data_IF_910661638461
#
_entry.id   IF_910661638461
#
_cell.length_a   1.000
_cell.length_b   1.000
_cell.length_c   1.000
_cell.angle_alpha   90.00
_cell.angle_beta   90.00
_cell.angle_gamma   90.00
#
_symmetry.space_group_name_H-M   'P 1'
#
loop_
_entity.id
_entity.type
_entity.pdbx_description
1 polymer ?
#
# COMPACT_ATOMS: atom_id res chain seq x y z
N UNK A 1 -0.83 -12.68 -12.46
CA UNK A 1 0.52 -11.42 -11.45
C UNK A 1 -0.76 -11.32 -10.45
N UNK A 2 -0.82 -11.00 -9.08
CA UNK A 2 -1.07 -10.18 -8.50
C UNK A 2 -0.82 -8.63 -7.98
N UNK A 3 -0.97 -8.05 -8.60
CA UNK A 3 -0.81 -6.43 -7.97
C UNK A 3 -1.71 -5.99 -6.83
N UNK A 4 -0.37 -5.97 -5.81
CA UNK A 4 -1.22 -5.04 -4.85
C UNK A 4 -0.89 -3.61 -4.51
N UNK A 5 -2.00 -2.85 -4.45
CA UNK A 5 -1.84 -1.32 -4.50
C UNK A 5 -2.07 -0.82 -3.31
N UNK A 6 -1.89 0.75 -3.05
CA UNK A 6 -2.04 0.95 -1.92
C UNK A 6 -2.40 2.49 -1.94
N UNK A 7 -3.53 3.19 -1.03
CA UNK A 7 -3.50 4.91 -1.65
C UNK A 7 -2.21 5.30 -1.33
N UNK A 8 -1.91 6.53 -2.20
CA UNK A 8 -0.46 6.93 -1.98
C UNK A 8 -0.24 7.62 -1.16
N UNK A 9 -1.20 8.50 -0.35
CA UNK A 9 -0.83 9.23 1.00
C UNK A 9 0.10 8.55 2.48
N UNK A 10 -1.40 7.58 2.41
CA UNK A 10 -0.49 6.09 3.13
C UNK A 10 0.73 5.99 2.86
N UNK A 11 0.76 5.30 1.16
CA UNK A 11 2.51 4.43 0.92
C UNK A 11 3.47 5.59 1.42
N UNK A 12 3.12 6.97 1.01
CA UNK A 12 4.28 7.83 1.84
C UNK A 12 4.65 7.96 3.29
N UNK A 13 3.39 7.85 3.67
CA UNK A 13 3.66 7.49 5.49
C UNK A 13 4.43 6.00 5.70
N UNK A 14 3.91 5.53 5.42
CA UNK A 14 4.70 4.13 5.53
C UNK A 14 6.06 3.99 5.09
N UNK A 15 6.37 4.66 3.62
CA UNK A 15 7.56 4.90 3.27
C UNK A 15 8.77 5.60 3.85
N UNK A 16 8.29 6.90 4.91
CA UNK A 16 9.01 7.68 5.85
C UNK A 16 9.61 6.98 6.61
N UNK A 17 8.38 6.24 7.21
CA UNK A 17 8.79 5.35 8.71
C UNK A 17 9.62 3.98 8.30
N UNK A 18 9.61 3.59 7.30
CA UNK A 18 10.36 2.59 6.70
C UNK A 18 11.90 2.78 5.84
N UNK A 19 12.23 4.19 5.60
CA UNK A 19 13.43 4.86 5.63
C UNK A 19 13.89 5.07 6.32
N UNK A 20 13.54 5.42 7.65
CA UNK A 20 13.77 6.10 8.63
C UNK A 20 14.12 4.88 9.95
N UNK A 21 13.61 3.63 9.82
CA UNK A 21 13.65 2.43 10.27
C UNK A 21 14.91 1.13 9.71
N UNK A 22 14.94 1.47 8.27
CA UNK A 22 15.90 0.52 8.00
C UNK A 22 17.24 1.11 7.60
N UNK A 23 18.14 0.90 7.95
CA UNK A 23 19.56 1.15 7.11
C UNK A 23 19.57 -0.01 6.23
N UNK A 24 20.02 -0.06 4.96
CA UNK A 24 20.98 1.29 4.56
C UNK A 24 19.96 2.05 3.66
N UNK A 25 18.99 2.28 4.00
CA UNK A 25 17.86 3.42 3.24
C UNK A 25 18.62 4.80 3.40
N UNK A 26 18.45 5.87 3.10
CA UNK A 26 18.58 7.45 3.68
C UNK A 26 17.42 7.68 4.25
N UNK A 27 17.76 7.90 5.71
CA UNK A 27 16.96 8.34 6.29
C UNK A 27 16.87 9.94 6.30
N UNK A 28 15.45 10.79 6.82
CA UNK A 28 15.12 11.93 6.83
C UNK A 28 14.33 12.29 7.85
N UNK A 29 15.60 13.47 8.01
CA UNK A 29 15.60 13.91 9.17
C UNK A 29 13.68 14.53 9.69
N UNK A 30 13.09 15.00 8.48
CA UNK A 30 11.78 16.06 8.21
C UNK A 30 10.69 14.67 7.78
N UNK A 31 9.43 14.95 7.67
CA UNK A 31 8.84 14.94 6.85
C UNK A 31 8.23 15.15 5.26
N UNK A 32 8.82 16.72 5.31
CA UNK A 32 8.70 18.12 4.33
C UNK A 32 9.91 17.55 3.61
N UNK A 33 11.37 16.97 3.72
CA UNK A 33 12.67 16.59 3.05
C UNK A 33 11.72 14.78 2.67
N UNK A 34 11.18 14.29 3.06
CA UNK A 34 11.15 12.76 2.89
C UNK A 34 10.06 13.02 2.04
N UNK A 35 8.83 14.09 1.58
CA UNK A 35 8.26 14.15 0.62
C UNK A 35 8.52 15.03 -0.57
N UNK A 36 9.36 15.60 0.01
CA UNK A 36 9.69 16.38 -1.65
C UNK A 36 10.52 15.18 -2.05
N UNK A 37 11.27 14.35 -1.27
CA UNK A 37 12.24 13.36 -1.91
C UNK A 37 11.19 12.04 -2.82
N UNK A 38 9.95 11.85 -2.26
CA UNK A 38 8.78 10.93 -2.52
C UNK A 38 8.09 11.14 -3.58
N UNK A 39 7.93 12.72 -3.41
CA UNK A 39 6.95 13.42 -5.11
C UNK A 39 8.07 13.57 -5.67
N UNK A 40 9.59 13.32 -5.21
CA UNK A 40 10.56 13.36 -6.62
C UNK A 40 10.94 12.16 -7.15
N UNK A 41 11.56 12.06 -8.35
CA UNK A 41 12.09 10.80 -8.66
C UNK A 41 13.24 10.15 -7.62
N UNK A 42 12.90 10.29 -6.44
CA UNK A 42 14.62 10.30 -5.86
C UNK A 42 14.59 9.07 -4.73
N UNK A 43 13.48 8.45 -4.90
CA UNK A 43 13.04 7.24 -4.12
C UNK A 43 13.89 5.91 -4.84
N UNK A 44 14.54 5.02 -3.64
CA UNK A 44 15.04 3.94 -4.82
C UNK A 44 14.45 3.19 -5.54
N UNK A 45 13.06 2.84 -5.31
CA UNK A 45 12.27 2.44 -6.39
C UNK A 45 11.52 3.38 -7.49
N UNK A 46 11.88 4.65 -7.49
CA UNK A 46 11.60 5.57 -8.80
C UNK A 46 10.03 6.06 -8.54
N UNK A 47 9.28 7.00 -8.99
CA UNK A 47 8.19 7.83 -8.36
C UNK A 47 6.89 6.50 -8.27
N UNK A 48 6.14 6.55 -7.33
CA UNK A 48 5.00 5.73 -7.02
C UNK A 48 3.91 6.10 -8.83
N UNK A 49 3.51 7.10 -8.75
CA UNK A 49 2.76 7.54 -9.71
C UNK A 49 3.10 6.81 -11.48
N UNK A 50 4.17 6.80 -11.72
CA UNK A 50 4.57 6.72 -12.87
C UNK A 50 4.44 4.97 -12.62
N UNK A 51 4.82 3.98 -11.70
CA UNK A 51 4.54 2.48 -10.80
C UNK A 51 3.04 2.61 -11.49
N UNK A 52 2.32 3.22 -10.78
CA UNK A 52 0.91 3.17 -11.20
C UNK A 52 0.36 2.82 -12.90
N UNK A 53 1.09 3.99 -13.03
CA UNK A 53 0.82 4.42 -14.70
C UNK A 53 0.92 3.65 -15.66
N UNK A 54 2.49 2.37 -15.44
CA UNK A 54 2.97 1.99 -16.05
C UNK A 54 1.91 0.40 -16.00
N UNK A 55 1.50 -0.11 -14.47
CA UNK A 55 0.55 -0.85 -14.09
C UNK A 55 -0.97 -0.95 -15.20
N UNK A 56 -0.95 0.00 -14.72
CA UNK A 56 -2.37 0.68 -15.39
C UNK A 56 -2.68 0.18 -17.14
N UNK A 57 -1.43 0.03 -17.72
CA UNK A 57 -1.17 -0.23 -19.16
C UNK A 57 -1.91 -1.91 -19.15
N UNK A 58 -1.50 -2.47 -18.03
CA UNK A 58 -2.17 -3.96 -17.76
C UNK A 58 -3.07 -4.25 -16.72
N UNK A 59 -3.90 -3.24 -16.93
CA UNK A 59 -4.95 -3.65 -15.23
C UNK A 59 -6.36 -4.52 -16.17
N UNK A 60 -6.14 -4.43 -17.52
CA UNK A 60 -7.22 -4.99 -18.52
C UNK A 60 -6.87 -6.44 -18.98
N UNK A 61 -5.55 -6.88 -17.93
CA UNK A 61 -5.17 -8.67 -18.89
C UNK A 61 -5.43 -9.17 -17.77
N UNK A 62 -6.21 -10.46 -18.38
CA UNK A 62 -6.86 -11.53 -17.84
C UNK A 62 -5.70 -11.99 -16.47
N UNK A 63 -4.33 -11.99 -16.83
CA UNK A 63 -3.83 -12.19 -16.20
C UNK A 63 -2.86 -11.79 -14.45
N UNK A 64 -3.41 -10.27 -14.92
CA UNK A 64 -3.32 -9.31 -13.95
C UNK A 64 -4.71 -9.50 -13.37
N UNK A 65 -4.30 -9.74 -11.39
CA UNK A 65 -5.61 -9.11 -10.96
C UNK A 65 -4.95 -8.05 -10.00
N UNK A 66 -5.45 -7.07 -9.75
CA UNK A 66 -5.63 -5.75 -9.36
C UNK A 66 -5.91 -6.04 -7.72
N UNK A 67 -5.55 -6.03 -6.74
CA UNK A 67 -6.26 -5.62 -5.14
C UNK A 67 -5.81 -4.45 -4.47
N UNK A 68 -6.37 -4.20 -3.99
CA UNK A 68 -5.91 -2.94 -2.65
C UNK A 68 -6.14 -3.60 -1.67
N UNK A 69 -5.17 -2.48 -0.64
CA UNK A 69 -4.68 -3.05 0.59
C UNK A 69 -5.92 -2.59 1.06
N UNK A 70 -7.02 -1.61 1.12
CA UNK A 70 -8.05 -0.61 1.44
C UNK A 70 -9.21 -2.09 1.31
N UNK A 71 -8.88 -3.12 0.43
CA UNK A 71 -9.44 -4.05 0.40
C UNK A 71 -9.53 -4.84 1.40
N UNK A 72 -8.60 -5.53 1.33
CA UNK A 72 -7.98 -6.57 1.73
C UNK A 72 -8.19 -5.91 3.51
N UNK A 73 -7.94 -5.00 3.88
CA UNK A 73 -8.75 -4.64 5.27
C UNK A 73 -9.41 -4.17 5.63
N UNK A 74 -10.88 -3.73 4.38
CA UNK A 74 -12.17 -4.09 4.36
C UNK A 74 -12.65 -5.32 5.13
N UNK A 75 -12.29 -6.14 4.21
CA UNK A 75 -12.88 -7.49 3.93
C UNK A 75 -11.48 -8.27 3.70
N UNK A 76 -11.54 -9.09 4.83
CA UNK A 76 -9.94 -9.61 4.74
C UNK A 76 -10.61 -11.20 3.87
N UNK A 77 -11.56 -11.99 4.27
CA UNK A 77 -12.14 -13.28 3.75
C UNK A 77 -12.27 -12.95 2.69
N UNK A 78 -13.27 -11.93 1.97
CA UNK A 78 -13.58 -11.89 0.44
C UNK A 78 -11.93 -11.39 -0.19
N UNK A 79 -11.46 -11.05 0.03
CA UNK A 79 -9.66 -10.62 -0.15
C UNK A 79 -9.09 -11.97 -0.59
N UNK A 80 -8.92 -12.71 0.57
CA UNK A 80 -8.26 -14.43 0.53
C UNK A 80 -9.15 -15.20 -1.06
N UNK A 81 -10.51 -14.96 -0.54
CA UNK A 81 -11.35 -15.86 -1.79
C UNK A 81 -10.96 -15.37 -3.15
N UNK A 82 -10.98 -14.01 -3.20
CA UNK A 82 -10.70 -13.29 -4.67
C UNK A 82 -9.10 -13.83 -4.65
N UNK A 83 -8.32 -13.86 -4.23
CA UNK A 83 -6.69 -14.16 -4.42
C UNK A 83 -6.79 -15.65 -5.03
N UNK A 84 -7.45 -16.71 -4.01
CA UNK A 84 -7.42 -18.07 -4.41
C UNK A 84 -8.31 -18.44 -5.55
N UNK A 85 -8.99 -17.41 -6.03
CA UNK A 85 -9.75 -18.26 -6.99
C UNK A 85 -8.90 -17.98 -8.24
N UNK A 86 -8.79 -16.04 -8.21
CA UNK A 86 -7.40 -16.15 -9.86
C UNK A 86 -6.47 -16.68 -9.36
N UNK A 87 -5.97 -17.32 -8.40
CA UNK A 87 -4.50 -18.37 -8.64
C UNK A 87 -4.94 -19.67 -8.84
N UNK A 88 -6.34 -20.30 -9.20
CA UNK A 88 -6.86 -21.82 -9.41
C UNK A 88 -6.92 -22.26 -7.91
N UNK A 89 -7.14 -21.63 -6.97
CA UNK A 89 -6.86 -22.40 -5.46
C UNK A 89 -8.19 -22.68 -5.19
N UNK A 90 -8.67 -24.09 -4.84
CA UNK A 90 -9.88 -24.44 -3.90
C UNK A 90 -9.45 -24.14 -2.28
N UNK A 91 -10.12 -23.76 -1.62
CA UNK A 91 -10.13 -23.68 -0.15
C UNK A 91 -11.60 -24.34 0.07
N UNK A 92 -11.14 -25.24 1.52
CA UNK A 92 -12.26 -25.34 2.50
C UNK A 92 -12.51 -24.26 3.11
N UNK A 93 -13.56 -23.97 3.83
CA UNK A 93 -13.88 -22.45 5.05
C UNK A 93 -12.87 -22.79 5.95
N UNK A 94 -12.22 -24.10 6.49
CA UNK A 94 -11.39 -23.68 7.73
C UNK A 94 -10.05 -23.43 7.33
N UNK A 95 -9.83 -23.92 5.84
CA UNK A 95 -8.41 -22.65 5.20
C UNK A 95 -9.01 -21.76 5.22
N UNK A 96 -8.95 -21.42 4.32
CA UNK A 96 -9.62 -19.98 4.89
C UNK A 96 -10.14 -19.30 5.54
N UNK A 97 -10.69 -19.55 6.82
CA UNK A 97 -10.36 -18.76 8.06
C UNK A 97 -8.90 -18.52 8.66
N UNK A 98 -7.99 -20.25 8.37
CA UNK A 98 -7.02 -20.19 9.38
C UNK A 98 -5.64 -19.03 8.14
N UNK A 99 -6.41 -19.45 7.01
CA UNK A 99 -5.18 -17.82 6.29
C UNK A 99 -5.67 -16.49 6.45
N UNK A 100 -6.97 -16.39 6.97
CA UNK A 100 -7.09 -14.59 7.66
C UNK A 100 -6.79 -14.69 8.83
N UNK A 101 -6.72 -16.07 9.47
CA UNK A 101 -6.21 -15.28 11.11
C UNK A 101 -5.00 -15.01 11.00
N UNK A 102 -3.97 -15.81 9.99
CA UNK A 102 -2.44 -16.05 10.03
C UNK A 102 -1.98 -14.95 9.59
N UNK A 103 -2.71 -14.27 8.19
CA UNK A 103 -2.45 -13.32 7.43
C UNK A 103 -3.07 -11.78 7.97
N UNK A 104 -3.55 -11.93 9.43
CA UNK A 104 -4.56 -10.46 10.39
C UNK A 104 -2.75 -9.71 10.87
N UNK A 105 -3.07 -8.60 11.00
CA UNK A 105 -2.27 -7.74 11.44
C UNK A 105 -1.52 -7.97 12.87
N UNK A 106 -2.54 -8.56 13.58
CA UNK A 106 -1.91 -8.72 15.08
C UNK A 106 -0.98 -10.31 15.58
N UNK A 107 -1.51 -11.34 14.28
CA UNK A 107 -1.07 -12.37 13.68
C UNK A 107 0.40 -12.04 13.76
N UNK A 108 0.49 -11.38 12.44
CA UNK A 108 1.70 -10.89 11.71
C UNK A 108 2.78 -10.12 12.29
N UNK A 109 2.37 -9.60 12.93
CA UNK A 109 2.89 -8.44 13.85
C UNK A 109 3.77 -9.42 15.42
N UNK A 110 2.94 -10.02 15.82
CA UNK A 110 3.19 -10.96 17.01
C UNK A 110 4.52 -12.06 16.48
N UNK A 111 4.25 -12.03 14.95
CA UNK A 111 5.50 -13.30 14.56
C UNK A 111 6.49 -12.47 14.16
N UNK A 112 6.69 -11.10 14.27
CA UNK A 112 7.66 -10.05 13.61
C UNK A 112 8.80 -10.42 13.90
N UNK A 113 9.17 -10.32 14.73
CA UNK A 113 10.43 -10.78 15.52
C UNK A 113 10.83 -11.92 15.09
N UNK A 114 10.26 -13.00 15.01
CA UNK A 114 10.58 -14.18 14.47
C UNK A 114 11.10 -14.53 13.16
N UNK A 115 10.44 -14.27 12.28
CA UNK A 115 9.51 -13.79 10.72
C UNK A 115 11.39 -12.91 10.54
N UNK A 116 11.48 -11.59 10.86
CA UNK A 116 12.39 -10.26 10.41
C UNK A 116 13.30 -10.23 11.31
N UNK A 117 13.64 -10.30 12.29
CA UNK A 117 14.39 -10.42 13.72
C UNK A 117 14.00 -9.00 14.07
N UNK A 118 15.41 -8.18 14.66
CA UNK A 118 15.02 -6.86 14.73
C UNK A 118 13.80 -5.75 14.20
N UNK A 119 14.33 -5.91 12.65
CA UNK A 119 13.72 -5.15 12.02
C UNK A 119 11.84 -5.44 12.11
N UNK A 120 11.17 -6.55 12.72
CA UNK A 120 10.23 -6.76 12.78
C UNK A 120 8.98 -5.69 13.07
N UNK A 121 9.63 -4.85 13.86
CA UNK A 121 9.01 -3.50 14.38
C UNK A 121 9.10 -2.69 13.87
N UNK A 122 9.54 -2.35 12.74
CA UNK A 122 9.88 -1.21 11.65
C UNK A 122 8.94 -1.82 10.19
N UNK A 123 8.84 -3.27 10.35
CA UNK A 123 7.63 -3.62 9.00
C UNK A 123 6.49 -3.68 9.46
N UNK A 124 6.37 -4.25 10.69
CA UNK A 124 4.92 -4.34 11.06
C UNK A 124 4.70 -3.09 12.01
N UNK A 125 4.32 -1.92 11.21
CA UNK A 125 4.11 -0.31 12.21
C UNK A 125 2.67 0.04 12.83
N UNK A 126 1.43 0.11 11.84
CA UNK A 126 0.28 0.30 12.83
C UNK A 126 -0.72 -0.60 11.82
N UNK A 127 -0.55 -1.01 10.88
CA UNK A 127 -1.29 -1.76 9.92
C UNK A 127 -2.73 -1.32 9.40
N UNK A 128 -2.99 -0.12 9.61
CA UNK A 128 -4.24 0.58 9.46
C UNK A 128 -4.13 1.85 8.03
N UNK A 129 -5.52 2.36 7.66
CA UNK A 129 -5.49 3.00 6.56
C UNK A 129 -5.76 4.12 7.40
N UNK A 130 -5.52 5.56 6.46
CA UNK A 130 -5.46 6.67 6.69
C UNK A 130 -4.82 7.33 7.64
N UNK A 131 -3.64 6.75 7.88
CA UNK A 131 -2.66 7.17 9.23
C UNK A 131 -2.01 8.22 8.27
N UNK A 132 -1.87 8.59 6.93
CA UNK A 132 -1.55 10.29 6.47
C UNK A 132 -1.75 11.41 6.89
N UNK A 133 -2.95 11.43 7.66
CA UNK A 133 -3.45 12.22 8.48
C UNK A 133 -2.64 13.02 9.42
N UNK A 134 -1.87 12.26 10.24
CA UNK A 134 -0.98 13.04 11.34
C UNK A 134 0.57 13.42 10.61
N UNK A 135 0.92 13.15 9.29
CA UNK A 135 1.77 13.75 9.02
C UNK A 135 1.33 14.85 7.74
N UNK A 136 0.38 14.70 6.41
CA UNK A 136 0.18 15.44 5.29
C UNK A 136 -0.40 17.20 6.08
N UNK A 137 0.58 18.12 5.44
CA UNK A 137 0.09 19.73 5.57
C UNK A 137 -0.97 19.47 4.42
N UNK A 138 -2.18 20.84 4.39
CA UNK A 138 -2.94 21.05 3.52
C UNK A 138 -2.23 21.11 2.09
N UNK A 139 -1.33 22.32 2.02
CA UNK A 139 -0.29 22.14 0.82
C UNK A 139 -0.01 20.89 -0.04
N UNK A 140 0.18 20.26 1.10
CA UNK A 140 0.90 18.51 0.35
C UNK A 140 0.04 17.73 0.29
N UNK A 141 -1.41 17.88 0.53
CA UNK A 141 -2.40 17.34 -0.13
C UNK A 141 -2.48 17.57 -1.26
N UNK A 142 -2.90 18.93 -1.37
CA UNK A 142 -3.44 19.60 -2.50
C UNK A 142 -2.27 19.09 -3.89
N UNK A 143 -1.01 19.25 -3.29
CA UNK A 143 -0.06 18.95 -4.58
C UNK A 143 -0.18 16.97 -4.64
N UNK A 144 -0.09 16.50 -3.75
CA UNK A 144 -0.83 14.83 -3.77
C UNK A 144 -1.72 14.41 -4.54
N UNK A 145 -2.76 15.56 -4.47
CA UNK A 145 -3.89 15.27 -5.40
C UNK A 145 -3.87 15.69 -6.41
N UNK A 146 -3.67 16.80 -6.74
CA UNK A 146 -2.96 17.17 -8.32
C UNK A 146 -1.99 16.23 -9.06
N UNK A 147 -1.08 15.28 -8.53
CA UNK A 147 -0.11 14.65 -8.93
C UNK A 147 -0.97 12.82 -8.89
N UNK A 148 -1.57 12.94 -8.53
CA UNK A 148 -2.74 11.99 -8.32
C UNK A 148 -3.67 11.82 -10.25
N UNK A 149 -4.34 13.34 -10.11
CA UNK A 149 -5.08 13.12 -11.09
C UNK A 149 -3.89 13.33 -12.10
N UNK A 150 -3.35 14.29 -12.30
CA UNK A 150 -2.57 14.58 -13.31
C UNK A 150 -1.72 12.76 -14.25
N UNK A 151 -1.70 12.07 -13.56
CA UNK A 151 -0.63 10.53 -13.59
C UNK A 151 -1.99 9.38 -13.78
N UNK A 152 -2.96 9.31 -13.39
CA UNK A 152 -3.66 8.40 -12.68
C UNK A 152 -5.36 8.30 -12.27
N UNK A 153 -5.44 9.75 -12.62
CA UNK A 153 -7.11 9.94 -12.48
C UNK A 153 -7.95 9.67 -13.65
N UNK A 154 -8.96 9.14 -13.75
CA UNK A 154 -9.65 8.56 -14.90
C UNK A 154 -8.96 7.58 -15.61
N UNK A 155 -8.57 6.91 -14.78
CA UNK A 155 -7.74 5.42 -14.99
C UNK A 155 -8.65 4.08 -14.32
N UNK A 156 -8.37 2.64 -14.95
CA UNK A 156 -8.58 1.65 -14.08
C UNK A 156 -8.47 1.55 -12.18
N UNK A 157 -7.09 1.81 -12.77
CA UNK A 157 -5.77 1.77 -11.44
C UNK A 157 -6.43 2.82 -10.44
N UNK A 158 -6.42 4.28 -11.02
CA UNK A 158 -6.96 5.16 -10.09
C UNK A 158 -8.39 5.11 -9.65
N UNK A 159 -9.40 4.72 -10.87
CA UNK A 159 -10.61 4.33 -9.91
C UNK A 159 -10.65 3.34 -9.17
N UNK A 160 -9.96 2.68 -8.79
CA UNK A 160 -9.87 0.99 -8.16
C UNK A 160 -8.92 1.35 -6.84
N UNK A 161 -8.26 2.50 -6.82
CA UNK A 161 -7.82 3.26 -5.40
C UNK A 161 -8.85 3.98 -4.58
N UNK A 162 -9.99 3.95 -4.97
CA UNK A 162 -10.62 4.78 -4.12
C UNK A 162 -10.47 6.73 -4.11
N UNK A 163 -9.55 7.33 -4.73
CA UNK A 163 -9.03 8.20 -3.86
C UNK A 163 -10.13 9.22 -2.91
N UNK A 164 -11.23 9.40 -3.13
CA UNK A 164 -11.58 10.83 -2.79
C UNK A 164 -12.22 10.01 -1.11
N UNK A 165 -12.57 8.65 -1.25
CA UNK A 165 -13.18 8.10 -0.05
C UNK A 165 -11.68 8.08 1.01
N UNK A 166 -10.23 7.56 0.46
CA UNK A 166 -9.14 7.23 1.30
C UNK A 166 -8.40 8.46 1.29
N UNK A 167 -8.06 9.21 0.17
CA UNK A 167 -7.22 10.12 0.70
C UNK A 167 -7.75 11.68 0.86
N UNK A 168 -9.35 11.86 0.50
CA UNK A 168 -9.77 13.14 0.70
C UNK A 168 -10.39 13.32 2.29
N UNK A 169 -11.16 12.32 2.82
CA UNK A 169 -11.86 11.96 3.86
C UNK A 169 -11.04 12.20 5.38
#
# INVERSE_FOLDING_TARGET
ILLLIRNPKDVATSFYHFSNGMSPLPSYETWDDFFVAFMTKKMPWGCYFEYLSEWNKYADDENVMTITYEELKKNPVLGVENIAAFLGISLTEKELQSVVERSSFQSMKKNAQKTHGAFGNVLFRKGGISDWKNLFSEDQNEKMDKAFEEHIGGTKLGTKLKYEVYCKA
#
